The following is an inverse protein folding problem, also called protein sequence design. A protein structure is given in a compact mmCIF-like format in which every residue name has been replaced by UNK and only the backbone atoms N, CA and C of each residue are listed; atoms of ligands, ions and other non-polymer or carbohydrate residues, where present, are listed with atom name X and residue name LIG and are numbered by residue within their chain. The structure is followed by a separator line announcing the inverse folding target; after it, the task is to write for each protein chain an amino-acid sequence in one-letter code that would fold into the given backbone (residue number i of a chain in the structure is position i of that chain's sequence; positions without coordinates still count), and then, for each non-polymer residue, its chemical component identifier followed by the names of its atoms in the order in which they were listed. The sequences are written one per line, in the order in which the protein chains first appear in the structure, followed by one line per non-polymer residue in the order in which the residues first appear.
data_IF_392137965045
#
_entry.id   IF_392137965045
#
_cell.length_a   1.000
_cell.length_b   1.000
_cell.length_c   1.000
_cell.angle_alpha   90.00
_cell.angle_beta   90.00
_cell.angle_gamma   90.00
#
_symmetry.space_group_name_H-M   'P 1'
#
loop_
_entity.id
_entity.type
_entity.pdbx_description
1 polymer ?
#
# COMPACT_ATOMS: atom_id res chain seq x y z
N UNK A 1 31.86 8.54 15.32
CA UNK A 1 31.39 9.01 13.77
C UNK A 1 30.97 8.13 13.18
N UNK A 2 29.88 9.00 12.47
CA UNK A 2 28.90 7.58 11.12
C UNK A 2 29.96 7.43 10.08
N UNK A 3 30.07 6.31 10.00
CA UNK A 3 30.43 5.96 7.98
C UNK A 3 29.99 6.75 7.27
N UNK A 4 30.73 7.71 6.37
CA UNK A 4 29.95 8.40 4.93
C UNK A 4 29.18 7.55 4.20
N UNK A 5 30.13 5.85 4.34
CA UNK A 5 29.75 5.03 3.06
C UNK A 5 28.71 4.53 3.22
N UNK A 6 28.14 4.58 4.73
CA UNK A 6 27.03 3.92 5.40
C UNK A 6 25.94 4.77 4.84
N UNK A 7 24.36 3.78 4.47
CA UNK A 7 23.30 4.00 4.44
C UNK A 7 22.22 3.35 5.57
N UNK A 8 21.16 4.15 5.27
CA UNK A 8 19.85 3.46 6.17
C UNK A 8 18.97 2.62 5.16
N UNK A 9 18.76 1.09 5.32
CA UNK A 9 16.90 0.83 4.49
C UNK A 9 16.20 0.79 5.97
N UNK A 10 14.93 1.49 5.52
CA UNK A 10 14.01 1.24 6.72
C UNK A 10 12.85 0.82 5.95
N UNK A 11 12.65 -0.55 6.80
CA UNK A 11 11.80 -1.33 6.49
C UNK A 11 10.70 -1.16 7.58
N UNK A 12 9.47 -0.70 7.09
CA UNK A 12 7.77 -0.16 7.46
C UNK A 12 7.45 -1.38 8.74
N UNK A 13 8.04 -2.98 8.35
CA UNK A 13 7.15 -4.04 8.84
C UNK A 13 8.26 -4.09 10.50
N UNK A 14 9.86 -4.05 10.15
CA UNK A 14 10.38 -4.20 11.34
C UNK A 14 10.41 -3.23 12.11
N UNK A 15 9.59 -1.93 11.53
CA UNK A 15 9.65 -0.75 12.83
C UNK A 15 8.67 -1.17 13.15
N UNK A 16 7.17 -0.94 12.89
CA UNK A 16 5.69 -0.96 13.21
C UNK A 16 5.62 -2.10 14.09
N UNK A 17 5.89 -3.17 13.44
CA UNK A 17 5.30 -4.96 13.88
C UNK A 17 6.04 -4.50 15.47
N UNK A 18 7.05 -4.50 15.80
CA UNK A 18 7.45 -3.80 16.95
C UNK A 18 6.98 -3.02 18.04
N UNK A 19 6.52 -1.94 17.29
CA UNK A 19 5.84 -0.69 18.30
C UNK A 19 6.54 0.41 18.21
N UNK A 20 7.98 0.13 17.53
CA UNK A 20 8.69 1.57 17.58
C UNK A 20 8.21 2.47 17.47
N UNK A 21 8.40 3.57 18.18
CA UNK A 21 8.40 4.80 17.68
C UNK A 21 8.84 5.53 16.40
N UNK A 22 7.94 6.45 16.23
CA UNK A 22 8.59 7.45 14.38
C UNK A 22 9.00 8.45 15.02
N UNK A 23 9.46 8.82 16.32
CA UNK A 23 10.17 10.58 16.20
C UNK A 23 11.36 10.37 16.35
N UNK A 24 11.71 9.51 16.24
CA UNK A 24 13.41 9.62 15.58
C UNK A 24 13.22 9.54 14.09
N UNK A 25 12.74 9.65 13.34
CA UNK A 25 12.82 9.72 12.47
C UNK A 25 13.27 11.04 11.37
N UNK A 26 12.39 12.03 12.09
CA UNK A 26 13.18 13.34 12.05
C UNK A 26 14.62 13.70 12.27
N UNK A 27 15.65 12.98 12.95
CA UNK A 27 16.28 13.22 12.98
C UNK A 27 17.94 12.61 12.42
N UNK A 28 16.74 11.65 11.54
CA UNK A 28 17.69 10.94 10.62
C UNK A 28 18.32 11.90 9.65
N UNK A 29 19.70 12.08 8.99
CA UNK A 29 19.63 12.69 7.77
C UNK A 29 19.62 12.33 6.80
N UNK A 30 18.18 12.71 6.08
CA UNK A 30 17.99 12.27 4.70
C UNK A 30 18.48 11.59 3.87
N UNK A 31 20.08 12.22 3.58
CA UNK A 31 20.81 11.30 2.25
C UNK A 31 21.21 10.40 3.37
N UNK A 32 21.31 9.89 4.46
CA UNK A 32 21.15 8.48 5.05
C UNK A 32 20.20 7.42 4.38
N UNK A 33 19.48 8.00 4.51
CA UNK A 33 18.17 6.94 3.64
C UNK A 33 18.17 6.68 2.56
N UNK A 34 18.92 5.19 2.39
CA UNK A 34 19.62 5.07 0.92
C UNK A 34 17.70 3.83 0.19
N UNK A 35 16.90 3.43 1.03
CA UNK A 35 16.36 2.70 0.49
C UNK A 35 14.58 2.54 1.35
N UNK A 36 13.36 2.59 1.10
CA UNK A 36 12.79 2.30 2.04
C UNK A 36 11.76 1.35 1.42
N UNK A 37 11.79 0.22 2.68
CA UNK A 37 10.90 -0.81 2.66
C UNK A 37 9.18 -0.82 2.95
N UNK A 38 8.41 -1.01 2.28
CA UNK A 38 7.17 -1.61 2.49
C UNK A 38 6.64 -2.72 2.88
N UNK A 39 5.73 -3.12 3.60
CA UNK A 39 5.10 -3.95 4.36
C UNK A 39 3.69 -3.93 5.70
N UNK A 40 3.01 -4.30 4.80
CA UNK A 40 2.03 -4.18 5.92
C UNK A 40 1.80 -5.43 6.68
N UNK A 41 0.90 -5.29 7.50
CA UNK A 41 0.77 -7.15 8.04
C UNK A 41 -0.56 -6.87 9.18
N UNK A 42 -1.37 -8.29 9.55
CA UNK A 42 -2.52 -7.82 10.47
C UNK A 42 -1.69 -8.17 11.84
N UNK A 43 -2.60 -7.55 12.90
CA UNK A 43 -1.85 -7.83 14.29
C UNK A 43 -1.95 -8.95 14.52
N UNK A 44 -0.64 -9.97 14.98
CA UNK A 44 -0.80 -11.34 15.31
C UNK A 44 0.04 -11.62 16.49
N UNK A 45 -0.19 -12.33 17.35
CA UNK A 45 0.54 -12.43 18.60
C UNK A 45 0.76 -13.96 18.29
N UNK A 46 2.21 -13.74 17.76
CA UNK A 46 3.43 -14.47 17.45
C UNK A 46 5.08 -14.36 17.11
N UNK A 47 5.63 -14.94 16.91
CA UNK A 47 6.78 -15.20 16.81
C UNK A 47 7.49 -14.04 16.13
N UNK A 48 8.32 -13.07 16.33
CA UNK A 48 8.49 -11.53 14.70
C UNK A 48 8.90 -12.05 13.74
N UNK A 49 9.64 -13.52 13.66
CA UNK A 49 10.43 -13.81 12.71
C UNK A 49 9.24 -14.15 11.54
N UNK A 50 8.54 -14.94 12.40
CA UNK A 50 7.62 -15.75 11.53
C UNK A 50 6.31 -15.03 11.17
N UNK A 51 6.06 -14.00 11.97
CA UNK A 51 5.82 -12.98 11.20
C UNK A 51 5.84 -12.32 10.29
N UNK A 52 7.42 -12.26 10.01
CA UNK A 52 7.70 -11.25 9.18
C UNK A 52 7.55 -12.21 7.56
N UNK A 53 7.77 -13.49 8.20
CA UNK A 53 8.34 -14.40 6.74
C UNK A 53 7.01 -14.62 6.24
N UNK A 54 5.64 -14.83 7.12
CA UNK A 54 4.61 -15.34 6.70
C UNK A 54 3.43 -14.86 6.33
N UNK A 55 3.01 -13.59 6.47
CA UNK A 55 1.64 -12.81 7.38
C UNK A 55 2.73 -11.24 6.53
N UNK A 56 3.09 -10.76 5.74
CA UNK A 56 3.29 -9.66 5.39
C UNK A 56 2.17 -9.53 4.85
N UNK A 57 1.20 -8.45 3.99
CA UNK A 57 0.73 -8.06 3.04
C UNK A 57 0.66 -6.81 2.50
N UNK A 58 0.01 -6.16 1.72
CA UNK A 58 0.39 -4.48 0.89
C UNK A 58 0.02 -3.93 1.48
N UNK A 59 0.45 -2.76 1.50
CA UNK A 59 0.10 -1.25 1.97
C UNK A 59 -1.75 -1.43 1.97
N UNK A 60 -2.28 -1.18 3.40
CA UNK A 60 -4.29 -0.81 3.24
C UNK A 60 -4.45 -1.89 3.49
N UNK A 61 -4.14 -3.50 3.18
CA UNK A 61 -4.45 -4.65 3.81
C UNK A 61 -4.09 -5.46 5.11
N UNK A 62 -3.43 -4.53 5.86
CA UNK A 62 -2.81 -5.15 7.26
C UNK A 62 -3.77 -4.00 8.32
N UNK A 63 -2.64 -3.66 9.46
CA UNK A 63 -3.36 -2.88 10.98
C UNK A 63 -1.92 -1.73 11.15
N UNK A 64 -0.90 -2.29 10.62
CA UNK A 64 0.46 -1.24 10.62
C UNK A 64 -0.04 -0.37 10.43
N UNK A 65 0.29 1.11 11.21
CA UNK A 65 0.57 2.75 11.25
C UNK A 65 1.05 3.03 9.84
N UNK A 66 0.97 2.37 8.50
CA UNK A 66 1.73 2.43 7.22
C UNK A 66 1.87 3.87 6.76
N UNK A 67 0.41 4.60 6.76
CA UNK A 67 -0.37 5.80 6.63
C UNK A 67 0.88 6.78 7.31
N UNK A 68 1.12 6.51 8.66
CA UNK A 68 1.90 7.16 9.73
C UNK A 68 3.77 7.51 9.22
N UNK A 69 3.93 6.06 9.25
CA UNK A 69 4.91 5.90 8.12
C UNK A 69 5.84 6.45 7.02
N UNK A 70 4.32 6.30 6.41
CA UNK A 70 4.72 7.20 5.04
C UNK A 70 5.00 8.76 4.88
N UNK A 71 3.97 9.00 6.09
CA UNK A 71 3.35 10.44 6.14
C UNK A 71 5.19 11.09 6.90
N UNK A 72 5.83 10.51 7.75
CA UNK A 72 7.21 11.00 8.16
C UNK A 72 8.12 10.79 7.06
N UNK A 73 8.46 9.64 6.86
CA UNK A 73 9.49 9.67 5.60
C UNK A 73 9.40 10.90 4.56
N UNK A 74 8.38 11.13 4.03
CA UNK A 74 8.20 11.86 3.21
C UNK A 74 8.59 13.29 3.87
N UNK A 75 7.98 13.93 4.90
CA UNK A 75 8.02 14.91 5.83
C UNK A 75 9.69 15.04 5.94
N UNK A 76 10.15 14.11 6.20
CA UNK A 76 12.17 13.98 5.96
C UNK A 76 12.69 14.49 5.12
N UNK A 77 11.56 15.06 3.73
CA UNK A 77 12.35 14.95 1.99
C UNK A 77 12.66 13.70 1.71
N UNK A 78 12.60 12.55 2.26
CA UNK A 78 13.25 11.57 1.37
C UNK A 78 11.81 11.46 0.07
N UNK A 79 13.18 11.31 -1.27
CA UNK A 79 12.50 11.08 -2.70
C UNK A 79 13.31 10.14 -3.01
N UNK A 80 14.19 8.98 -2.75
CA UNK A 80 14.50 7.85 -3.26
C UNK A 80 13.61 7.03 -3.51
N UNK A 81 13.63 5.53 -4.24
CA UNK A 81 12.71 4.52 -4.07
C UNK A 81 12.15 3.63 -3.03
N UNK A 82 10.59 3.37 -3.18
CA UNK A 82 10.23 2.33 -2.11
C UNK A 82 9.86 0.91 -3.13
N UNK A 83 9.82 0.60 -1.76
CA UNK A 83 9.75 -1.22 -2.82
C UNK A 83 8.60 -1.77 -1.83
N UNK A 84 8.27 -2.43 -2.57
CA UNK A 84 7.08 -3.49 -1.44
C UNK A 84 8.52 -5.06 -1.23
N UNK A 85 8.30 -5.29 0.03
CA UNK A 85 8.98 -6.31 0.44
C UNK A 85 8.16 -7.33 1.05
N UNK A 86 7.35 -8.21 0.73
CA UNK A 86 6.10 -9.00 1.09
C UNK A 86 6.28 -10.47 0.80
N UNK A 87 6.47 -10.93 2.45
CA UNK A 87 6.39 -12.52 2.46
C UNK A 87 4.86 -12.86 2.73
N UNK A 88 4.72 -13.72 2.02
CA UNK A 88 3.69 -14.11 2.20
C UNK A 88 3.21 -15.09 1.43
N UNK A 89 3.04 -16.73 1.97
CA UNK A 89 2.78 -17.46 1.37
C UNK A 89 1.46 -18.03 0.65
N UNK A 90 0.54 -17.25 1.20
CA UNK A 90 -0.49 -16.96 0.03
C UNK A 90 -0.33 -16.10 -1.48
N UNK A 91 0.02 -15.31 -1.67
CA UNK A 91 0.43 -14.48 -2.24
C UNK A 91 1.88 -15.21 -3.34
N UNK A 92 2.43 -16.33 -2.41
CA UNK A 92 3.24 -17.08 -3.36
C UNK A 92 2.70 -18.11 -4.46
N UNK A 93 1.68 -18.30 -3.94
CA UNK A 93 0.36 -19.56 -4.57
C UNK A 93 -0.16 -18.70 -5.47
N UNK A 94 -0.62 -17.56 -5.54
CA UNK A 94 -1.34 -16.79 -5.77
C UNK A 94 -1.06 -16.54 -7.71
N UNK A 95 -1.79 -16.10 -8.69
CA UNK A 95 -1.24 -15.72 -10.55
C UNK A 95 -0.65 -14.52 -10.26
N UNK A 96 0.34 -14.47 -10.49
CA UNK A 96 1.84 -13.19 -10.60
C UNK A 96 0.98 -12.10 -10.69
N UNK A 97 0.26 -12.10 -12.23
CA UNK A 97 -0.02 -10.71 -12.65
C UNK A 97 -1.23 -10.23 -11.73
N UNK A 98 -2.14 -11.15 -11.39
CA UNK A 98 -2.97 -10.26 -10.37
C UNK A 98 -2.58 -9.87 -9.03
N UNK A 99 -1.18 -10.81 -8.49
CA UNK A 99 -0.58 -10.27 -7.32
C UNK A 99 0.14 -8.90 -7.59
N UNK A 100 1.01 -8.91 -8.44
CA UNK A 100 1.61 -7.36 -9.27
C UNK A 100 0.78 -5.90 -9.69
N UNK A 101 -0.36 -6.72 -9.70
CA UNK A 101 -1.54 -5.18 -10.26
C UNK A 101 -1.74 -5.11 -8.59
N UNK A 102 -2.27 -5.76 -7.82
CA UNK A 102 -2.75 -5.50 -6.62
C UNK A 102 -1.33 -4.73 -5.63
N UNK A 103 -0.39 -5.32 -5.95
CA UNK A 103 0.62 -4.62 -5.05
C UNK A 103 0.65 -3.03 -5.81
N UNK A 104 0.54 -2.86 -7.16
CA UNK A 104 0.90 -1.87 -7.44
C UNK A 104 -0.39 -0.46 -7.36
N UNK A 105 -1.20 -1.22 -7.44
CA UNK A 105 -2.95 -0.24 -6.26
C UNK A 105 -2.27 -0.04 -5.15
N UNK A 106 -2.09 -1.19 -4.45
CA UNK A 106 -1.94 -0.86 -2.91
C UNK A 106 -0.82 0.95 -3.04
N UNK A 107 0.52 0.98 -3.96
CA UNK A 107 1.50 1.80 -3.66
C UNK A 107 0.68 3.03 -4.12
N UNK A 108 -0.54 3.10 -4.90
CA UNK A 108 -1.36 4.17 -5.62
C UNK A 108 -2.13 4.69 -4.27
N UNK A 109 -2.70 3.75 -3.79
CA UNK A 109 -3.35 3.67 -2.33
C UNK A 109 -2.41 4.39 -1.30
N UNK A 110 -1.40 4.30 -0.90
CA UNK A 110 -0.94 4.43 0.07
C UNK A 110 -0.29 5.99 -0.16
N UNK A 111 -0.05 6.22 -1.72
CA UNK A 111 0.81 7.52 -1.90
C UNK A 111 -0.45 8.73 -1.54
N UNK A 112 -2.00 8.40 -2.31
CA UNK A 112 -3.03 8.86 -1.69
C UNK A 112 -3.29 9.15 -0.51
N UNK A 113 -3.36 8.46 0.45
CA UNK A 113 -3.22 8.71 2.19
C UNK A 113 -2.34 9.54 2.36
N UNK A 114 -0.85 9.47 1.70
CA UNK A 114 -0.09 10.32 2.30
C UNK A 114 0.01 11.57 1.47
N UNK A 115 -0.92 11.77 0.53
CA UNK A 115 -1.14 12.81 -0.21
C UNK A 115 -2.45 13.83 0.80
N UNK A 116 -2.92 13.16 1.35
CA UNK A 116 -4.05 13.71 1.82
C UNK A 116 -3.76 14.37 3.82
N UNK A 117 -2.52 13.34 3.61
CA UNK A 117 -2.34 14.23 5.35
C UNK A 117 -0.79 15.10 4.97
N UNK A 118 -0.36 15.47 4.23
CA UNK A 118 0.29 16.33 3.48
C UNK A 118 -0.09 17.16 2.13
N UNK A 119 -1.43 17.95 2.38
CA UNK A 119 -1.49 18.42 0.89
C UNK A 119 -1.12 19.31 0.39
N UNK A 120 0.00 20.19 1.10
CA UNK A 120 0.95 21.42 0.72
C UNK A 120 2.55 20.73 0.50
N UNK A 121 2.84 19.37 0.81
CA UNK A 121 4.03 18.85 0.28
C UNK A 121 4.52 18.51 -1.36
N UNK A 122 5.33 18.93 -1.74
CA UNK A 122 6.08 19.44 -2.82
C UNK A 122 6.66 17.97 -3.27
N UNK A 123 5.94 17.03 -2.42
CA UNK A 123 6.56 15.33 -3.27
C UNK A 123 5.80 14.84 -4.41
N UNK A 124 6.10 14.30 -5.36
CA UNK A 124 5.34 14.00 -6.62
C UNK A 124 4.30 12.43 -6.16
N UNK A 125 3.13 12.72 -5.42
CA UNK A 125 2.56 11.66 -5.10
C UNK A 125 1.13 11.52 -5.66
N UNK A 126 0.59 10.45 -6.04
CA UNK A 126 -0.26 10.00 -6.79
C UNK A 126 -1.60 10.86 -6.08
N UNK A 127 -2.45 11.46 -6.81
CA UNK A 127 -3.69 12.16 -6.62
C UNK A 127 -4.86 11.70 -7.59
N UNK A 128 -5.64 10.97 -7.04
CA UNK A 128 -6.43 10.38 -7.57
C UNK A 128 -7.87 11.39 -8.63
N UNK A 129 -7.89 11.26 -9.52
CA UNK A 129 -9.13 11.83 -10.66
C UNK A 129 -10.18 12.14 -9.16
N UNK A 130 -10.64 13.59 -9.76
CA UNK A 130 -12.22 13.60 -9.60
C UNK A 130 -12.78 12.71 -9.13
N UNK A 131 -13.87 12.06 -8.16
CA UNK A 131 -14.79 11.17 -8.03
C UNK A 131 -15.72 11.81 -9.33
N UNK A 132 -16.56 10.57 -9.79
CA UNK A 132 -17.25 10.97 -10.72
C UNK A 132 -18.39 11.10 -10.25
N UNK A 133 -19.75 12.19 -10.59
CA UNK A 133 -20.97 12.08 -10.28
C UNK A 133 -22.08 11.17 -10.70
N UNK A 134 -22.24 10.56 -9.65
CA UNK A 134 -23.63 9.84 -10.52
C UNK A 134 -24.86 10.23 -9.85
N UNK A 135 -25.90 10.10 -11.13
CA UNK A 135 -26.99 10.56 -10.96
C UNK A 135 -27.71 9.45 -10.74
N UNK A 136 -27.33 8.12 -10.56
CA UNK A 136 -28.30 7.03 -10.30
C UNK A 136 -28.05 5.64 -10.87
N UNK A 137 -28.49 4.20 -10.88
CA UNK A 137 -28.18 3.63 -12.14
C UNK A 137 -29.12 3.22 -12.96
N UNK A 138 -28.55 3.37 -14.59
CA UNK A 138 -29.66 3.54 -15.73
C UNK A 138 -29.94 1.93 -15.91
N UNK A 139 -28.88 0.95 -15.88
CA UNK A 139 -29.28 -0.09 -16.30
C UNK A 139 -28.02 -1.03 -15.39
N UNK A 140 -28.08 -2.76 -15.28
CA UNK A 140 -27.22 -3.65 -15.32
C UNK A 140 -27.09 -4.57 -15.80
N UNK A 141 -26.15 -4.67 -16.91
CA UNK A 141 -26.01 -6.02 -17.78
C UNK A 141 -25.48 -7.07 -16.98
N UNK A 142 -25.99 -7.93 -17.61
CA UNK A 142 -25.14 -9.35 -17.00
C UNK A 142 -24.60 -10.32 -18.72
N UNK A 143 -23.49 -10.47 -18.69
CA UNK A 143 -22.88 -11.85 -19.41
C UNK A 143 -23.28 -13.02 -19.05
N UNK A 144 -24.16 -14.06 -19.92
CA UNK A 144 -24.73 -14.65 -19.74
C UNK A 144 -24.49 -15.73 -21.05
N UNK A 145 -24.14 -17.25 -21.18
CA UNK A 145 -24.15 -17.85 -22.52
C UNK A 145 -25.65 -18.53 -22.84
N UNK A 146 -25.84 -18.68 -23.67
CA UNK A 146 -27.27 -17.97 -24.74
C UNK A 146 -28.23 -19.35 -24.38
N UNK A 147 -27.74 -20.48 -23.37
CA UNK A 147 -27.92 -21.61 -22.76
C UNK A 147 -29.08 -20.62 -21.40
N UNK A 148 -28.35 -20.04 -20.76
CA UNK A 148 -28.37 -19.11 -19.51
C UNK A 148 -29.03 -18.11 -19.26
N UNK A 149 -29.26 -17.27 -20.78
CA UNK A 149 -29.84 -16.18 -20.96
C UNK A 149 -31.72 -16.53 -20.41
N UNK A 150 -31.71 -15.86 -19.42
CA UNK A 150 -33.69 -15.58 -19.70
C UNK A 150 -34.04 -15.32 -20.63
N UNK A 151 -35.44 -16.14 -21.21
CA UNK A 151 -36.47 -15.32 -22.06
C UNK A 151 -36.35 -13.96 -22.30
N UNK A 152 -35.76 -13.12 -23.14
CA UNK A 152 -36.64 -11.60 -23.27
C UNK A 152 -37.94 -11.31 -22.81
N UNK A 153 -38.43 -10.82 -21.62
CA UNK A 153 -39.48 -10.32 -21.55
C UNK A 153 -39.87 -9.12 -22.32
N UNK A 154 -40.25 -9.06 -23.63
CA UNK A 154 -40.39 -7.36 -24.16
C UNK A 154 -41.71 -6.85 -22.72
N UNK A 155 -41.40 -5.75 -22.51
CA UNK A 155 -42.32 -4.94 -21.75
C UNK A 155 -43.75 -4.65 -22.44
N UNK A 156 -44.95 -5.08 -22.94
CA UNK A 156 -46.46 -4.98 -23.46
C UNK A 156 -46.17 -3.36 -23.23
N UNK A 157 -46.36 -3.23 -24.46
CA UNK A 157 -46.18 -1.95 -24.32
C UNK A 157 -47.85 -1.27 -24.04
#
# INVERSE_FOLDING_TARGET
PICPALGLVLDSFHILARGDTLDALPSVPVEKITFVQLADAPYMKMDLLEWSRHFRCFPGQGELPLEAFAEQITRCGYRGPWSLEIFNDGFRASPNGATAKDGYRSLLWLEEQTRRRLPTCDADLFSPPPLPVYHGLEFIEFAASAAEAPPCSRPNG
#
